data_IF_159373397404
#
_entry.id   IF_159373397404
#
_cell.length_a   1.000
_cell.length_b   1.000
_cell.length_c   1.000
_cell.angle_alpha   90.00
_cell.angle_beta   90.00
_cell.angle_gamma   90.00
#
_symmetry.space_group_name_H-M   'P 1'
#
loop_
_entity.id
_entity.type
_entity.pdbx_description
1 polymer ?
#
# COMPACT_ATOMS: atom_id res chain seq x y z
N UNK A 1 -24.52 0.90 26.37
CA UNK A 1 -25.00 0.17 25.63
C UNK A 1 -24.07 0.22 24.58
N UNK A 2 -22.55 -0.78 24.65
CA UNK A 2 -21.74 -0.22 23.52
C UNK A 2 -22.06 -1.28 22.04
N UNK A 3 -21.92 0.26 21.28
CA UNK A 3 -22.79 -0.21 19.83
C UNK A 3 -21.37 -1.44 19.09
N UNK A 4 -21.80 -2.58 18.82
CA UNK A 4 -20.91 -3.59 18.22
C UNK A 4 -20.89 -2.96 17.36
N UNK A 5 -19.65 -3.05 16.41
CA UNK A 5 -19.58 -2.82 14.86
C UNK A 5 -20.44 -4.16 13.93
N UNK A 6 -21.13 -3.24 13.00
CA UNK A 6 -21.51 -4.47 11.84
C UNK A 6 -20.92 -5.23 11.37
N UNK A 7 -21.12 -6.26 11.14
CA UNK A 7 -20.20 -7.69 10.33
C UNK A 7 -19.96 -6.85 9.27
N UNK A 8 -20.48 -5.74 8.56
CA UNK A 8 -19.78 -5.26 7.40
C UNK A 8 -18.32 -4.68 7.36
N UNK A 9 -18.33 -3.63 8.86
CA UNK A 9 -17.15 -2.90 9.28
C UNK A 9 -16.08 -3.62 9.73
N UNK A 10 -16.27 -4.84 10.48
CA UNK A 10 -14.92 -6.09 10.66
C UNK A 10 -14.91 -6.68 9.68
N UNK A 11 -15.24 -7.11 8.66
CA UNK A 11 -14.96 -7.49 7.31
C UNK A 11 -14.03 -6.68 6.72
N UNK A 12 -14.61 -5.63 6.40
CA UNK A 12 -13.72 -4.81 5.72
C UNK A 12 -12.47 -4.09 6.89
N UNK A 13 -12.13 -4.30 8.05
CA UNK A 13 -11.40 -4.44 8.70
C UNK A 13 -10.22 -5.57 8.47
N UNK A 14 -10.43 -6.87 8.41
CA UNK A 14 -9.95 -7.70 8.19
C UNK A 14 -9.29 -7.57 6.66
N UNK A 15 -9.90 -7.33 5.85
CA UNK A 15 -9.71 -6.97 4.07
C UNK A 15 -8.58 -6.23 4.22
N UNK A 16 -8.14 -5.04 4.74
CA UNK A 16 -7.63 -3.94 4.75
C UNK A 16 -6.42 -4.17 5.74
N UNK A 17 -6.61 -4.86 6.75
CA UNK A 17 -5.01 -5.38 7.75
C UNK A 17 -4.73 -6.41 6.78
N UNK A 18 -5.47 -7.07 6.31
CA UNK A 18 -4.84 -8.44 5.25
C UNK A 18 -3.62 -7.81 3.87
N UNK A 19 -4.22 -6.70 3.35
CA UNK A 19 -3.63 -5.73 2.26
C UNK A 19 -3.09 -5.07 2.87
N UNK A 20 -2.64 -4.77 3.60
CA UNK A 20 -1.40 -3.95 4.53
C UNK A 20 -0.32 -4.91 5.17
N UNK A 21 -0.53 -6.42 5.75
CA UNK A 21 0.26 -7.18 5.86
C UNK A 21 0.94 -7.50 4.27
N UNK A 22 0.27 -7.74 3.18
CA UNK A 22 1.07 -8.37 2.21
C UNK A 22 1.76 -7.27 1.65
N UNK A 23 1.65 -5.95 2.14
CA UNK A 23 1.96 -4.54 1.48
C UNK A 23 3.54 -4.21 2.21
N UNK A 24 3.41 -4.40 3.24
CA UNK A 24 4.75 -4.54 4.41
C UNK A 24 5.62 -5.77 3.95
N UNK A 25 5.05 -6.82 3.47
CA UNK A 25 6.12 -8.01 3.31
C UNK A 25 6.20 -7.90 1.53
N UNK A 26 5.98 -6.95 1.14
CA UNK A 26 6.37 -6.84 -0.29
C UNK A 26 7.26 -5.80 -0.80
N UNK A 27 7.32 -4.68 0.00
CA UNK A 27 7.99 -3.65 0.55
C UNK A 27 9.19 -4.03 1.03
N UNK A 28 9.11 -5.07 2.40
CA UNK A 28 10.31 -5.20 2.95
C UNK A 28 10.94 -6.67 2.48
N UNK A 29 10.35 -7.47 1.66
CA UNK A 29 11.53 -8.36 0.40
C UNK A 29 11.61 -7.82 -0.66
N UNK A 30 11.34 -6.54 -1.33
CA UNK A 30 11.78 -5.99 -2.38
C UNK A 30 10.75 -5.73 -3.44
N UNK A 31 9.86 -7.07 -3.69
CA UNK A 31 9.28 -7.74 -4.62
C UNK A 31 8.25 -7.46 -5.51
N UNK A 32 8.83 -6.79 -6.44
CA UNK A 32 7.77 -5.79 -6.98
C UNK A 32 6.40 -7.13 -7.83
N UNK A 33 6.73 -8.30 -8.28
CA UNK A 33 5.64 -8.78 -8.48
C UNK A 33 4.34 -8.97 -7.26
N UNK A 34 4.94 -9.17 -6.16
CA UNK A 34 3.68 -9.55 -4.98
C UNK A 34 3.24 -7.99 -4.72
N UNK A 35 3.83 -7.21 -4.87
CA UNK A 35 2.97 -5.30 -5.08
C UNK A 35 2.27 -5.32 -6.07
N UNK A 36 3.03 -5.55 -7.05
CA UNK A 36 2.34 -5.57 -8.12
C UNK A 36 0.41 -6.50 -8.03
N UNK A 37 0.45 -7.14 -7.38
CA UNK A 37 -0.20 -8.11 -6.92
C UNK A 37 -1.68 -7.96 -6.03
N UNK A 38 -0.95 -6.11 -5.49
CA UNK A 38 -2.22 -5.94 -4.98
C UNK A 38 -2.81 -4.16 -5.48
N UNK A 39 -2.34 -4.15 -6.62
CA UNK A 39 -2.76 -3.00 -7.11
C UNK A 39 -3.55 -3.43 -8.32
N UNK A 40 -4.53 -2.60 -8.70
CA UNK A 40 -5.64 -2.91 -9.77
C UNK A 40 -4.27 -2.64 -10.98
N UNK A 41 -4.50 -3.22 -12.56
CA UNK A 41 -3.43 -2.10 -13.47
C UNK A 41 -3.92 -0.37 -13.30
N UNK A 42 -5.16 -0.17 -13.74
CA UNK A 42 -5.03 1.46 -13.73
C UNK A 42 -5.26 2.05 -12.37
N UNK A 43 -4.57 1.04 -11.02
CA UNK A 43 -4.55 2.36 -10.04
C UNK A 43 -3.60 3.50 -10.04
N UNK A 44 -4.01 4.26 -9.26
CA UNK A 44 -3.28 5.26 -9.31
C UNK A 44 -2.70 5.49 -7.22
N UNK A 45 -1.50 5.70 -6.94
CA UNK A 45 -0.90 6.50 -5.85
C UNK A 45 -0.79 7.83 -5.56
N UNK A 46 -1.10 8.68 -5.03
CA UNK A 46 -0.47 9.76 -4.47
C UNK A 46 0.65 9.92 -2.96
N UNK A 47 1.47 10.55 -3.66
CA UNK A 47 2.23 10.26 -2.13
C UNK A 47 1.82 11.56 -1.36
N UNK A 48 1.67 12.24 -0.20
CA UNK A 48 1.05 13.37 0.68
C UNK A 48 2.19 12.94 1.50
N UNK A 49 3.33 13.08 1.10
CA UNK A 49 4.26 13.66 2.06
C UNK A 49 4.75 12.14 2.96
N UNK A 50 4.18 11.23 2.82
CA UNK A 50 4.47 9.93 3.99
C UNK A 50 5.37 9.12 3.26
N UNK A 51 6.11 9.13 2.06
CA UNK A 51 7.57 8.42 1.59
C UNK A 51 8.40 9.70 0.81
N UNK A 52 7.87 10.46 -0.19
CA UNK A 52 9.12 11.18 -0.48
C UNK A 52 8.57 12.74 -0.07
N UNK A 53 8.02 12.90 1.01
CA UNK A 53 7.84 14.57 1.34
C UNK A 53 7.12 15.43 -0.22
N UNK A 54 7.06 14.68 -0.99
CA UNK A 54 6.45 15.20 -2.23
C UNK A 54 4.88 14.98 -2.52
N UNK A 55 4.32 15.89 -3.15
CA UNK A 55 2.98 16.09 -3.79
C UNK A 55 2.99 15.29 -5.41
N UNK A 56 3.09 13.86 -5.30
CA UNK A 56 3.74 13.30 -6.66
C UNK A 56 1.99 11.98 -7.15
N UNK A 57 1.50 12.25 -8.13
CA UNK A 57 0.43 11.20 -8.35
C UNK A 57 1.45 10.08 -9.66
N UNK A 58 1.40 9.22 -8.99
CA UNK A 58 1.87 7.76 -10.31
C UNK A 58 0.93 6.99 -10.52
N UNK A 59 0.86 6.81 -12.05
CA UNK A 59 -0.47 6.29 -12.28
C UNK A 59 0.12 4.94 -13.06
N UNK A 60 -0.81 3.42 -12.99
CA UNK A 60 -0.46 2.65 -13.45
C UNK A 60 0.26 1.76 -12.44
N UNK A 61 -0.04 0.43 -12.36
CA UNK A 61 0.76 -0.39 -11.22
C UNK A 61 2.16 -0.80 -11.78
N UNK A 62 2.71 -0.90 -12.64
CA UNK A 62 3.77 -1.22 -12.97
C UNK A 62 4.77 0.12 -12.71
N UNK A 63 4.29 1.12 -13.11
CA UNK A 63 5.27 2.60 -12.56
C UNK A 63 5.13 2.95 -11.34
N UNK A 64 3.67 2.31 -10.28
CA UNK A 64 3.39 2.57 -8.89
C UNK A 64 4.45 1.42 -8.32
N UNK A 65 4.56 0.15 -8.52
CA UNK A 65 5.27 -0.82 -7.63
C UNK A 65 6.96 -0.36 -7.83
N UNK A 66 7.24 0.58 -8.94
CA UNK A 66 8.54 0.88 -9.20
C UNK A 66 9.31 2.08 -8.25
N UNK A 67 8.01 2.90 -8.04
CA UNK A 67 8.04 4.17 -7.64
C UNK A 67 8.09 4.05 -5.98
N UNK A 68 7.44 2.89 -5.22
CA UNK A 68 7.04 2.56 -4.01
C UNK A 68 8.38 1.81 -3.66
N UNK A 69 8.81 0.90 -4.46
CA UNK A 69 10.18 0.71 -4.01
C UNK A 69 11.25 1.59 -3.46
N UNK A 70 11.11 1.97 -4.91
CA UNK A 70 12.21 2.97 -4.72
C UNK A 70 11.90 4.32 -3.19
N UNK A 71 11.25 4.48 -3.11
CA UNK A 71 11.12 5.37 -2.10
C UNK A 71 10.92 4.81 -0.66
N UNK A 72 10.34 3.43 -0.51
CA UNK A 72 10.87 2.89 0.50
C UNK A 72 12.10 2.45 0.88
N UNK A 73 13.28 2.49 -0.08
CA UNK A 73 15.16 2.15 0.09
C UNK A 73 15.14 3.39 0.26
N UNK A 74 14.69 5.14 -0.13
CA UNK A 74 15.08 6.31 0.41
C UNK A 74 14.77 6.94 1.82
N UNK A 75 13.81 6.51 2.25
CA UNK A 75 12.69 6.56 3.31
C UNK A 75 13.31 5.78 4.60
N UNK A 76 13.72 4.89 4.26
CA UNK A 76 13.97 3.47 5.46
C UNK A 76 12.78 3.05 5.66
N UNK A 77 11.95 3.09 4.93
CA UNK A 77 10.13 2.23 5.56
C UNK A 77 10.52 1.17 5.56
N UNK A 78 10.66 0.93 7.07
CA UNK A 78 10.55 -0.92 7.47
C UNK A 78 9.70 -0.62 8.67
N UNK A 79 8.71 -1.35 8.28
CA UNK A 79 7.45 -1.76 9.36
C UNK A 79 7.80 -3.34 9.84
#
# INVERSE_FOLDING_TARGET
MTNMPSTAVQQASQIASRWLELFNAALSTRNPTRLNALFHPDSHWRDLLALTWTFDTVSGRDSLSSALLEAASRCGARN
#
